data_IF_120117357133
#
_entry.id   IF_120117357133
#
_cell.length_a   1.000
_cell.length_b   1.000
_cell.length_c   1.000
_cell.angle_alpha   90.00
_cell.angle_beta   90.00
_cell.angle_gamma   90.00
#
_symmetry.space_group_name_H-M   'P 1'
#
loop_
_entity.id
_entity.type
_entity.pdbx_description
1 polymer ?
#
# COMPACT_ATOMS: atom_id res chain seq x y z
N UNK A 1 50.56 -24.56 -17.47
CA UNK A 1 50.02 -25.17 -16.04
C UNK A 1 47.73 -24.95 -16.28
N UNK A 2 47.72 -26.36 -16.36
CA UNK A 2 46.09 -27.13 -16.35
C UNK A 2 45.68 -26.99 -14.73
N UNK A 3 44.64 -26.53 -14.11
CA UNK A 3 44.35 -27.13 -12.65
C UNK A 3 43.31 -27.44 -12.39
N UNK A 4 42.57 -28.61 -12.33
CA UNK A 4 41.02 -29.10 -12.62
C UNK A 4 40.47 -28.90 -11.36
N UNK A 5 38.97 -28.41 -11.29
CA UNK A 5 38.08 -28.55 -10.50
C UNK A 5 38.24 -29.36 -9.36
N UNK A 6 37.72 -29.18 -8.29
CA UNK A 6 37.09 -29.78 -7.14
C UNK A 6 35.74 -29.07 -6.33
N UNK A 7 34.58 -29.60 -6.49
CA UNK A 7 33.49 -29.56 -6.07
C UNK A 7 32.55 -28.50 -5.05
N UNK A 8 31.53 -28.22 -5.43
CA UNK A 8 30.60 -27.20 -4.93
C UNK A 8 29.54 -26.69 -5.17
N UNK A 9 28.60 -28.68 -4.86
CA UNK A 9 27.03 -28.85 -5.22
C UNK A 9 26.30 -27.89 -4.84
N UNK A 10 26.12 -26.34 -5.14
CA UNK A 10 25.24 -25.33 -4.56
C UNK A 10 23.75 -25.87 -4.84
N UNK A 11 23.07 -26.99 -4.37
CA UNK A 11 21.50 -27.12 -4.81
C UNK A 11 20.84 -26.45 -3.92
N UNK A 12 20.14 -24.80 -4.56
CA UNK A 12 19.42 -24.33 -3.60
C UNK A 12 18.42 -24.70 -3.66
N UNK A 13 18.00 -25.41 -2.76
CA UNK A 13 16.71 -25.44 -2.84
C UNK A 13 15.88 -24.42 -2.52
N UNK A 14 15.74 -23.71 -3.87
CA UNK A 14 14.40 -22.62 -3.85
C UNK A 14 13.46 -23.22 -3.30
N UNK A 15 13.17 -22.28 -2.22
CA UNK A 15 11.73 -22.69 -1.33
C UNK A 15 10.62 -21.85 -2.18
N UNK A 16 10.14 -22.52 -3.07
CA UNK A 16 8.79 -21.68 -4.05
C UNK A 16 8.05 -21.47 -2.95
N UNK A 17 8.65 -19.98 -2.12
CA UNK A 17 7.03 -19.23 -1.44
C UNK A 17 5.59 -19.23 -2.05
N UNK A 18 4.98 -20.29 -1.57
CA UNK A 18 3.96 -20.71 -2.02
C UNK A 18 3.12 -19.29 -1.98
N UNK A 19 2.92 -18.73 -3.51
CA UNK A 19 1.55 -18.40 -3.48
C UNK A 19 0.67 -17.71 -2.55
N UNK A 20 -0.07 -17.12 -1.35
CA UNK A 20 -1.03 -17.44 -1.13
C UNK A 20 -2.46 -17.38 -1.60
N UNK A 21 -3.13 -18.11 -2.29
CA UNK A 21 -4.11 -18.18 -2.83
C UNK A 21 -4.88 -16.68 -2.12
N UNK A 22 -5.06 -15.51 -3.04
CA UNK A 22 -5.68 -13.67 -2.09
C UNK A 22 -6.92 -13.97 -3.03
N UNK A 23 -7.86 -14.68 -2.46
CA UNK A 23 -9.31 -15.02 -2.45
C UNK A 23 -9.70 -13.13 -2.87
N UNK A 24 -9.85 -12.68 -4.13
CA UNK A 24 -10.52 -11.33 -4.46
C UNK A 24 -12.15 -11.64 -4.68
N UNK A 25 -12.26 -10.60 -4.11
CA UNK A 25 -13.76 -10.14 -3.95
C UNK A 25 -14.43 -9.57 -5.41
N UNK A 26 -15.74 -10.37 -6.10
CA UNK A 26 -15.73 -10.27 -7.75
C UNK A 26 -17.11 -9.47 -7.67
N UNK A 27 -16.61 -7.73 -7.58
CA UNK A 27 -17.37 -7.04 -8.26
C UNK A 27 -17.95 -6.74 -9.14
N UNK A 28 -19.25 -6.15 -9.31
CA UNK A 28 -20.14 -5.07 -10.58
C UNK A 28 -19.48 -4.79 -11.58
N UNK A 29 -19.19 -4.58 -12.81
CA UNK A 29 -18.24 -3.51 -13.43
C UNK A 29 -18.32 -2.17 -12.98
N UNK A 30 -19.63 -1.65 -12.60
CA UNK A 30 -19.99 -0.68 -12.42
C UNK A 30 -19.11 -0.50 -10.93
N UNK A 31 -19.43 -0.81 -9.93
CA UNK A 31 -18.72 -0.98 -8.69
C UNK A 31 -17.33 -0.95 -8.61
N UNK A 32 -16.78 -2.09 -9.32
CA UNK A 32 -15.20 -1.80 -9.44
C UNK A 32 -14.52 -0.73 -10.06
N UNK A 33 -15.31 0.16 -11.21
CA UNK A 33 -15.14 1.41 -11.75
C UNK A 33 -15.24 2.30 -10.64
N UNK A 34 -16.07 2.27 -9.99
CA UNK A 34 -16.80 3.55 -8.84
C UNK A 34 -15.58 3.34 -7.39
N UNK A 35 -15.04 1.99 -7.69
CA UNK A 35 -14.22 1.73 -6.03
C UNK A 35 -12.72 2.54 -6.73
N UNK A 36 -11.91 2.10 -8.09
CA UNK A 36 -10.72 2.82 -8.22
C UNK A 36 -11.18 4.37 -8.48
N UNK A 37 -12.14 4.68 -8.84
CA UNK A 37 -12.90 6.04 -8.83
C UNK A 37 -12.37 6.85 -7.49
N UNK A 38 -12.98 6.09 -6.77
CA UNK A 38 -12.87 6.84 -5.26
C UNK A 38 -11.42 6.66 -4.52
N UNK A 39 -10.77 5.80 -5.24
CA UNK A 39 -9.16 5.38 -4.63
C UNK A 39 -8.69 6.12 -5.12
N UNK A 40 -9.05 6.15 -6.25
CA UNK A 40 -7.96 8.03 -6.95
C UNK A 40 -8.22 8.85 -6.69
N UNK A 41 -9.63 9.16 -5.92
CA UNK A 41 -9.80 10.92 -5.54
C UNK A 41 -9.15 10.67 -4.37
N UNK A 42 -9.39 9.63 -3.22
CA UNK A 42 -7.99 9.73 -2.17
C UNK A 42 -6.77 9.49 -2.18
N UNK A 43 -6.30 9.42 -3.14
CA UNK A 43 -5.06 9.56 -3.76
C UNK A 43 -4.63 10.93 -4.29
N UNK A 44 -5.87 11.26 -4.76
CA UNK A 44 -5.33 13.49 -4.99
C UNK A 44 -5.48 14.02 -3.76
N UNK A 45 -6.50 13.56 -2.80
CA UNK A 45 -6.65 14.15 -1.57
C UNK A 45 -5.72 14.25 -0.96
N UNK A 46 -4.77 13.36 -0.53
CA UNK A 46 -3.51 12.88 -0.58
C UNK A 46 -2.28 13.88 -0.73
N UNK A 47 -2.10 13.64 -1.78
CA UNK A 47 -0.95 14.48 -2.59
C UNK A 47 -1.24 16.43 -2.46
N UNK A 48 -2.50 16.68 -2.72
CA UNK A 48 -2.67 18.35 -2.22
C UNK A 48 -2.40 18.54 -1.11
N UNK A 49 -2.23 17.57 0.09
CA UNK A 49 -2.02 17.83 1.15
C UNK A 49 -0.57 17.43 1.57
N UNK A 50 0.05 16.45 0.70
CA UNK A 50 1.74 16.67 0.77
C UNK A 50 2.29 18.14 0.09
N UNK A 51 2.05 18.53 -1.14
CA UNK A 51 2.41 19.26 -2.15
C UNK A 51 1.81 20.85 -0.73
N UNK A 52 0.86 21.17 -0.35
CA UNK A 52 0.86 22.13 0.94
C UNK A 52 1.61 21.70 1.95
N UNK A 53 2.15 20.60 2.40
CA UNK A 53 2.84 20.50 3.45
C UNK A 53 4.73 20.50 2.45
N UNK A 54 5.17 20.18 2.32
CA UNK A 54 5.79 20.69 1.22
C UNK A 54 6.73 22.30 1.14
N UNK A 55 5.65 23.35 0.58
CA UNK A 55 5.75 24.35 0.60
C UNK A 55 5.83 24.76 1.75
N UNK A 56 5.21 24.39 2.81
CA UNK A 56 4.87 24.58 4.31
C UNK A 56 6.70 24.79 4.37
N UNK A 57 7.38 23.84 4.09
CA UNK A 57 8.79 23.67 4.37
C UNK A 57 9.97 24.59 4.08
N UNK A 58 9.13 24.88 2.75
CA UNK A 58 10.14 26.16 1.70
C UNK A 58 9.69 27.58 2.25
N UNK A 59 9.43 27.47 3.73
CA UNK A 59 9.28 29.04 4.04
C UNK A 59 10.33 29.84 4.27
N UNK A 60 11.32 29.44 4.53
CA UNK A 60 12.79 30.19 4.48
C UNK A 60 13.41 30.92 3.38
N UNK A 61 12.44 30.71 1.74
CA UNK A 61 12.77 31.14 0.93
C UNK A 61 11.49 32.27 0.17
N UNK A 62 10.19 31.85 1.01
CA UNK A 62 8.97 32.42 -0.03
C UNK A 62 8.22 33.12 0.59
N UNK A 63 8.32 33.09 1.91
CA UNK A 63 7.14 34.03 2.43
C UNK A 63 7.74 34.78 4.20
N UNK A 64 9.00 34.70 4.82
CA UNK A 64 9.15 35.77 5.86
C UNK A 64 9.60 36.48 5.44
N UNK A 65 10.46 37.00 4.33
CA UNK A 65 11.22 37.95 4.02
C UNK A 65 10.49 39.07 4.22
N UNK A 66 10.06 39.96 4.85
CA UNK A 66 9.78 41.15 5.10
C UNK A 66 9.24 41.84 3.92
N UNK A 67 10.19 41.87 2.88
CA UNK A 67 10.14 42.71 1.36
C UNK A 67 9.19 42.12 0.50
N UNK A 68 8.98 40.71 0.24
CA UNK A 68 7.56 39.93 -0.51
C UNK A 68 6.67 39.22 0.32
N UNK A 69 5.59 40.32 0.62
CA UNK A 69 4.37 39.24 1.20
C UNK A 69 3.38 38.74 -0.07
N UNK A 70 3.08 37.37 -0.13
CA UNK A 70 2.62 36.54 -0.90
C UNK A 70 1.17 37.27 -0.52
N UNK A 71 0.50 37.64 -1.79
CA UNK A 71 -1.30 38.07 -1.59
C UNK A 71 -2.25 36.86 -1.48
N UNK A 72 -3.24 37.22 -0.85
CA UNK A 72 -4.07 36.88 -0.71
C UNK A 72 -4.44 35.94 -2.25
N UNK A 73 -4.50 36.33 -3.59
CA UNK A 73 -5.02 36.18 -4.64
C UNK A 73 -3.88 34.79 -4.88
N UNK A 74 -2.82 35.24 -4.93
CA UNK A 74 -1.78 33.99 -4.80
C UNK A 74 -2.01 32.24 -4.52
N UNK A 75 -2.37 32.82 -2.88
CA UNK A 75 -2.49 31.39 -2.35
C UNK A 75 -3.63 31.08 -2.91
N UNK A 76 -4.46 31.90 -3.29
CA UNK A 76 -6.03 31.16 -3.46
C UNK A 76 -5.39 30.46 -5.48
N UNK A 77 -5.14 31.27 -5.93
CA UNK A 77 -4.86 30.54 -7.66
C UNK A 77 -3.34 29.02 -7.31
N UNK A 78 -2.51 29.44 -6.68
CA UNK A 78 -1.71 28.58 -5.97
C UNK A 78 -2.22 27.07 -5.63
N UNK A 79 -3.35 27.60 -4.22
CA UNK A 79 -4.46 26.22 -4.17
C UNK A 79 -5.50 25.45 -5.48
N UNK A 80 -5.81 26.43 -6.50
CA UNK A 80 -6.52 25.80 -7.96
C UNK A 80 -5.30 24.81 -8.73
N UNK A 81 -4.10 26.02 -8.21
CA UNK A 81 -3.21 24.56 -9.33
C UNK A 81 -2.72 23.12 -7.87
N UNK A 82 -2.97 23.18 -6.98
CA UNK A 82 -2.14 22.44 -6.17
C UNK A 82 -3.34 21.20 -6.89
N UNK A 83 -4.46 21.82 -6.72
CA UNK A 83 -6.13 20.56 -6.44
C UNK A 83 -5.92 19.77 -8.17
N UNK A 84 -5.23 20.36 -9.39
CA UNK A 84 -5.11 20.13 -10.11
C UNK A 84 -4.07 19.29 -11.12
N UNK A 85 -3.16 20.00 -10.15
CA UNK A 85 -2.11 18.70 -10.14
C UNK A 85 -2.02 17.54 -8.79
N UNK A 86 -3.07 17.56 -8.38
CA UNK A 86 -3.27 16.54 -7.10
C UNK A 86 -3.95 15.81 -8.02
N UNK A 87 -5.42 16.18 -9.36
CA UNK A 87 -5.71 15.24 -10.09
C UNK A 87 -4.96 14.47 -11.04
N UNK A 88 -3.84 15.44 -11.68
CA UNK A 88 -3.24 15.05 -12.99
C UNK A 88 -2.60 13.91 -12.26
N UNK A 89 -1.91 13.56 -11.24
CA UNK A 89 -1.20 12.91 -10.39
C UNK A 89 -1.85 11.85 -10.24
N UNK A 90 -3.11 12.01 -9.62
CA UNK A 90 -4.12 10.28 -8.81
C UNK A 90 -4.39 9.94 -10.25
N UNK A 91 -4.70 10.26 -11.68
CA UNK A 91 -5.49 9.67 -12.92
C UNK A 91 -4.25 8.53 -13.58
N UNK A 92 -3.39 9.68 -13.37
CA UNK A 92 -2.36 8.48 -14.17
C UNK A 92 -1.75 7.53 -13.88
N UNK A 93 -1.35 6.09 -14.42
CA UNK A 93 -1.51 4.70 -14.11
C UNK A 93 0.01 4.83 -14.07
N UNK A 94 1.15 5.76 -14.33
CA UNK A 94 2.15 5.84 -14.17
C UNK A 94 3.00 6.66 -13.69
N UNK A 95 3.37 6.73 -11.89
CA UNK A 95 4.03 8.31 -11.92
C UNK A 95 2.94 9.16 -10.77
N UNK A 96 1.83 8.10 -10.73
CA UNK A 96 1.60 8.16 -9.06
C UNK A 96 1.86 7.68 -7.91
N UNK A 97 1.97 8.06 -6.77
CA UNK A 97 2.06 7.19 -5.48
C UNK A 97 1.67 5.72 -5.27
N UNK A 98 1.14 5.34 -5.96
CA UNK A 98 0.25 3.33 -5.66
C UNK A 98 -0.74 3.88 -4.78
N UNK A 99 -0.66 4.76 -3.85
CA UNK A 99 -1.81 4.35 -3.38
C UNK A 99 -3.35 3.90 -3.29
N UNK A 100 -4.05 4.52 -4.45
CA UNK A 100 -5.19 4.36 -5.41
C UNK A 100 -5.09 2.61 -5.48
N UNK A 101 -3.67 1.79 -6.11
CA UNK A 101 -3.72 0.96 -6.36
C UNK A 101 -3.96 -0.28 -4.91
N UNK A 102 -3.22 0.29 -3.73
CA UNK A 102 -3.19 -0.01 -2.63
C UNK A 102 -4.68 -0.42 -2.11
N UNK A 103 -4.52 0.53 -2.22
CA UNK A 103 -6.73 0.88 -1.61
C UNK A 103 -7.34 -0.07 -2.11
N UNK A 104 -7.50 -0.34 -3.47
CA UNK A 104 -8.36 -1.24 -4.34
C UNK A 104 -8.15 -2.25 -4.17
N UNK A 105 -6.51 -2.86 -3.92
CA UNK A 105 -6.52 -3.99 -3.49
C UNK A 105 -6.76 -4.71 -2.02
N UNK A 106 -6.62 -3.88 -0.98
CA UNK A 106 -7.24 -4.22 0.26
C UNK A 106 -8.52 -4.29 0.05
N UNK A 107 -9.03 -3.32 -0.47
CA UNK A 107 -10.70 -3.53 -0.48
C UNK A 107 -11.35 -4.53 -1.28
N UNK A 108 -10.53 -4.91 -2.12
CA UNK A 108 -10.81 -6.34 -2.83
C UNK A 108 -10.80 -7.24 -2.57
N UNK A 109 -10.14 -7.39 -1.23
CA UNK A 109 -9.43 -8.60 -0.63
C UNK A 109 -10.35 -9.61 0.47
N UNK A 110 -10.76 -10.62 0.16
CA UNK A 110 -12.19 -11.06 1.31
C UNK A 110 -10.89 -11.05 2.48
N UNK A 111 -12.50 -10.55 3.21
CA UNK A 111 -12.05 -10.28 4.63
C UNK A 111 -11.49 -11.78 5.37
N UNK A 112 -10.17 -11.33 6.07
CA UNK A 112 -10.25 -12.97 6.50
C UNK A 112 -8.96 -13.69 6.02
N UNK A 113 -8.24 -13.03 4.99
CA UNK A 113 -7.12 -13.68 4.19
C UNK A 113 -5.89 -12.82 4.84
N UNK A 114 -5.14 -13.24 6.07
CA UNK A 114 -4.05 -12.58 6.34
C UNK A 114 -3.20 -13.59 5.40
N UNK A 115 -2.35 -12.92 4.76
CA UNK A 115 -0.93 -12.87 4.47
C UNK A 115 -0.01 -13.52 5.42
N UNK A 116 0.40 -14.68 5.70
CA UNK A 116 1.41 -15.06 7.08
C UNK A 116 0.73 -15.67 8.27
N UNK A 117 -0.91 -15.69 7.89
CA UNK A 117 -1.43 -16.55 9.40
C UNK A 117 -1.60 -17.79 8.79
N UNK A 118 -0.52 -18.64 9.36
CA UNK A 118 -0.58 -20.21 9.70
C UNK A 118 -1.76 -20.55 10.06
N UNK A 119 -2.85 -21.46 8.86
CA UNK A 119 -3.85 -22.33 9.51
C UNK A 119 -3.43 -23.01 10.55
N UNK A 120 -3.63 -23.34 11.08
CA UNK A 120 -3.18 -24.32 12.15
C UNK A 120 -4.14 -25.25 11.71
N UNK A 121 -3.28 -26.47 11.24
CA UNK A 121 -3.49 -27.71 10.78
C UNK A 121 -4.09 -28.46 12.06
N UNK A 122 -5.26 -28.72 12.54
CA UNK A 122 -5.69 -29.73 13.40
C UNK A 122 -5.41 -30.66 12.90
N UNK A 123 -4.29 -32.01 13.62
CA UNK A 123 -4.11 -33.18 13.24
C UNK A 123 -5.19 -34.22 13.55
N UNK A 124 -6.34 -34.59 13.09
CA UNK A 124 -6.77 -35.67 13.35
C UNK A 124 -6.67 -37.05 14.45
N UNK A 125 -7.07 -36.62 15.17
CA UNK A 125 -6.51 -37.68 16.64
C UNK A 125 -5.82 -37.05 17.52
N UNK A 126 -5.38 -35.63 18.02
CA UNK A 126 -4.44 -35.28 19.00
C UNK A 126 -5.28 -34.78 20.71
N UNK A 127 -6.32 -35.35 20.56
CA UNK A 127 -7.05 -35.09 21.76
C UNK A 127 -6.21 -35.92 22.48
N UNK A 128 -5.36 -35.19 23.18
CA UNK A 128 -4.80 -36.55 24.62
C UNK A 128 -5.38 -36.23 26.24
N UNK A 129 -6.38 -36.22 26.58
CA UNK A 129 -7.18 -35.88 27.59
C UNK A 129 -6.53 -35.33 28.82
N UNK A 130 -6.68 -33.95 29.05
CA UNK A 130 -6.36 -33.11 30.00
C UNK A 130 -7.10 -32.45 31.20
N UNK A 131 -7.61 -33.59 31.75
CA UNK A 131 -8.58 -33.75 33.08
C UNK A 131 -9.62 -34.24 33.33
N UNK A 132 -8.48 -35.40 33.67
CA UNK A 132 -8.60 -36.32 35.12
C UNK A 132 -7.75 -36.34 36.04
N UNK A 133 -8.54 -35.71 37.25
CA UNK A 133 -7.80 -35.73 38.53
C UNK A 133 -8.89 -34.56 39.20
N UNK A 134 -9.60 -34.62 39.83
CA UNK A 134 -10.28 -34.09 41.19
C UNK A 134 -11.24 -34.71 41.60
N UNK A 135 -11.27 -35.50 42.34
CA UNK A 135 -11.69 -36.69 43.48
C UNK A 135 -10.88 -36.78 44.67
N UNK A 136 -11.20 -35.86 45.21
CA UNK A 136 -10.68 -36.03 46.97
C UNK A 136 -11.90 -35.60 47.86
#
# INVERSE_FOLDING_TARGET
MATENVAGQFRGSSTRHAAGNVRRLKLAPAQDKKLRESAANFEAMFIKQMLGAMRKTVTPIQGDDPLIKKGQGEKMFEGMLDDEYAKMASQRQTGGMGLKEAIYDQLTRAPGVRPGGSVMRVIPGSYRNAAAKRDE
#
